data_IF_921407906424
#
_entry.id   IF_921407906424
#
_cell.length_a   1.000
_cell.length_b   1.000
_cell.length_c   1.000
_cell.angle_alpha   90.00
_cell.angle_beta   90.00
_cell.angle_gamma   90.00
#
_symmetry.space_group_name_H-M   'P 1'
#
loop_
_entity.id
_entity.type
_entity.pdbx_description
1 polymer ?
#
# COMPACT_ATOMS: atom_id res chain seq x y z
N UNK A 1 -39.05 -18.54 -31.80
CA UNK A 1 -38.72 -17.59 -30.23
C UNK A 1 -37.52 -18.63 -29.27
N UNK A 2 -36.15 -17.43 -29.24
CA UNK A 2 -35.32 -18.44 -28.11
C UNK A 2 -35.27 -17.69 -27.02
N UNK A 3 -35.22 -18.96 -25.91
CA UNK A 3 -35.12 -18.53 -24.98
C UNK A 3 -34.11 -17.25 -24.14
N UNK A 4 -34.59 -15.81 -23.61
CA UNK A 4 -33.40 -15.61 -22.86
C UNK A 4 -32.67 -16.08 -21.40
N UNK A 5 -31.68 -16.09 -21.48
CA UNK A 5 -30.91 -16.22 -20.25
C UNK A 5 -30.46 -15.16 -19.46
N UNK A 6 -30.96 -15.68 -17.96
CA UNK A 6 -31.36 -14.29 -17.12
C UNK A 6 -29.64 -13.85 -17.12
N UNK A 7 -29.82 -12.21 -17.31
CA UNK A 7 -28.67 -11.22 -16.61
C UNK A 7 -28.50 -11.47 -14.69
N UNK A 8 -27.36 -12.68 -14.57
CA UNK A 8 -26.99 -12.43 -13.36
C UNK A 8 -25.82 -11.09 -12.84
N UNK A 9 -26.45 -10.18 -12.48
CA UNK A 9 -25.53 -9.10 -11.54
C UNK A 9 -25.32 -9.50 -10.57
N UNK A 10 -24.19 -9.92 -10.74
CA UNK A 10 -23.61 -10.48 -9.73
C UNK A 10 -22.52 -9.44 -8.62
N UNK A 11 -22.68 -8.47 -7.83
CA UNK A 11 -22.11 -7.53 -7.55
C UNK A 11 -21.11 -7.84 -6.41
N UNK A 12 -19.96 -8.14 -7.66
CA UNK A 12 -18.86 -8.62 -6.76
C UNK A 12 -18.32 -7.47 -6.29
N UNK A 13 -18.37 -7.49 -5.05
CA UNK A 13 -17.55 -6.65 -4.12
C UNK A 13 -16.00 -7.03 -4.13
N UNK A 14 -14.98 -5.37 -3.85
CA UNK A 14 -13.82 -5.54 -3.78
C UNK A 14 -13.25 -6.45 -2.40
N UNK A 15 -12.26 -7.62 -3.04
CA UNK A 15 -12.31 -9.14 -2.60
C UNK A 15 -11.31 -8.48 -0.91
N UNK A 16 -11.14 -7.40 -0.53
CA UNK A 16 -10.39 -6.64 0.71
C UNK A 16 -11.48 -6.43 1.56
N UNK A 17 -12.54 -5.92 0.63
CA UNK A 17 -14.15 -5.50 1.53
C UNK A 17 -14.66 -6.60 2.32
N UNK A 18 -14.29 -7.62 2.25
CA UNK A 18 -15.18 -9.03 2.37
C UNK A 18 -14.32 -9.11 3.83
N UNK A 19 -15.60 -9.79 4.43
CA UNK A 19 -15.92 -9.83 6.23
C UNK A 19 -14.34 -10.71 6.48
N UNK A 20 -14.31 -11.44 5.25
CA UNK A 20 -12.98 -12.75 5.58
C UNK A 20 -11.79 -12.13 5.29
N UNK A 21 -11.75 -11.18 4.57
CA UNK A 21 -9.94 -10.40 4.11
C UNK A 21 -10.24 -9.33 5.43
N UNK A 22 -10.90 -8.63 5.79
CA UNK A 22 -11.51 -7.66 7.08
C UNK A 22 -11.02 -8.41 8.40
N UNK A 23 -10.92 -9.47 8.44
CA UNK A 23 -10.99 -10.88 9.49
C UNK A 23 -9.30 -11.05 9.21
N UNK A 24 -8.77 -11.48 8.07
CA UNK A 24 -7.44 -11.50 8.06
C UNK A 24 -6.72 -10.89 8.07
N UNK A 25 -6.78 -9.56 7.52
CA UNK A 25 -6.08 -8.23 7.85
C UNK A 25 -6.18 -7.52 9.16
N UNK A 26 -7.35 -7.36 9.68
CA UNK A 26 -7.77 -7.74 11.22
C UNK A 26 -7.13 -8.41 12.10
N UNK A 27 -6.95 -9.51 11.41
CA UNK A 27 -5.85 -10.00 12.76
C UNK A 27 -5.06 -10.66 12.14
N UNK A 28 -4.13 -10.18 11.37
CA UNK A 28 -2.94 -9.51 10.94
C UNK A 28 -2.61 -8.36 12.11
N UNK A 29 -3.27 -7.25 11.90
CA UNK A 29 -3.26 -6.13 12.47
C UNK A 29 -3.31 -6.56 14.13
N UNK A 30 -4.22 -7.24 14.29
CA UNK A 30 -4.41 -7.61 15.76
C UNK A 30 -3.31 -8.61 16.45
N UNK A 31 -2.90 -9.50 15.66
CA UNK A 31 -1.63 -10.57 16.25
C UNK A 31 -0.47 -9.34 16.12
N UNK A 32 -0.22 -8.06 14.97
CA UNK A 32 0.82 -7.18 15.15
C UNK A 32 0.99 -7.22 16.17
N UNK A 33 -0.14 -6.18 16.57
CA UNK A 33 -0.90 -5.26 17.71
C UNK A 33 -0.49 -6.01 18.86
N UNK A 34 -0.50 -7.09 18.84
CA UNK A 34 -0.65 -8.11 20.07
C UNK A 34 0.67 -8.27 20.91
N UNK A 35 1.72 -8.04 20.04
CA UNK A 35 3.15 -8.94 20.27
C UNK A 35 3.70 -8.11 21.44
N UNK A 36 3.70 -8.89 22.40
CA UNK A 36 4.43 -8.15 23.31
C UNK A 36 5.98 -7.57 23.10
N UNK A 37 5.89 -6.36 23.61
CA UNK A 37 7.29 -5.39 23.42
C UNK A 37 8.58 -6.15 24.37
N UNK A 38 9.33 -6.91 24.34
CA UNK A 38 10.55 -7.29 25.22
C UNK A 38 11.47 -6.08 24.64
N UNK A 39 11.67 -5.36 26.08
CA UNK A 39 11.98 -4.19 26.45
C UNK A 39 14.05 -5.05 26.00
N UNK A 40 14.55 -4.50 25.36
CA UNK A 40 15.77 -3.91 24.97
C UNK A 40 16.79 -3.31 24.92
N UNK A 41 17.17 -2.46 26.21
CA UNK A 41 17.85 -1.57 26.35
C UNK A 41 18.88 -0.95 25.34
N UNK A 42 18.16 -0.47 24.32
CA UNK A 42 19.26 0.30 23.33
C UNK A 42 19.19 1.91 24.10
N UNK A 43 19.85 2.68 23.15
CA UNK A 43 20.39 4.30 23.70
C UNK A 43 18.87 4.96 24.21
N UNK A 44 19.74 5.62 25.35
CA UNK A 44 18.26 6.34 25.89
C UNK A 44 17.15 7.47 25.29
N UNK A 45 17.32 7.67 23.73
CA UNK A 45 16.32 8.11 22.74
C UNK A 45 15.58 7.72 22.24
N UNK A 46 15.57 6.36 22.20
CA UNK A 46 14.57 5.43 21.30
C UNK A 46 13.77 4.64 22.00
N UNK A 47 12.41 5.14 22.19
CA UNK A 47 11.59 3.92 23.11
C UNK A 47 11.48 2.71 22.49
N UNK A 48 11.23 1.50 23.38
CA UNK A 48 10.87 0.47 23.21
C UNK A 48 9.53 0.37 21.75
N UNK A 49 8.53 0.80 22.64
CA UNK A 49 7.50 0.91 21.79
C UNK A 49 7.05 1.26 20.67
N UNK A 50 8.31 2.51 20.20
CA UNK A 50 8.12 3.10 19.15
C UNK A 50 9.08 1.75 18.08
N UNK A 51 9.95 1.70 18.24
CA UNK A 51 10.90 0.42 18.09
C UNK A 51 10.44 -0.63 17.21
N UNK A 52 9.39 -1.89 18.53
CA UNK A 52 8.22 -2.57 18.18
C UNK A 52 7.61 -1.89 16.79
N UNK A 53 6.69 -0.87 17.33
CA UNK A 53 5.63 -0.39 16.44
C UNK A 53 6.57 -0.23 14.40
N UNK A 54 7.69 0.02 14.78
CA UNK A 54 8.82 0.08 13.44
C UNK A 54 8.64 -1.16 12.72
N UNK A 55 8.82 -2.27 13.30
CA UNK A 55 8.96 -3.80 12.91
C UNK A 55 7.64 -4.19 12.68
N UNK A 56 6.69 -3.80 12.81
CA UNK A 56 5.21 -3.70 12.46
C UNK A 56 5.22 -2.78 11.06
N UNK A 57 5.85 -1.91 10.94
CA UNK A 57 5.66 -0.88 9.65
C UNK A 57 6.70 -1.75 8.77
N UNK A 58 7.55 -2.32 8.64
CA UNK A 58 8.57 -2.40 8.05
C UNK A 58 7.99 -4.20 7.36
N UNK A 59 6.91 -4.69 8.34
CA UNK A 59 6.37 -5.75 7.49
C UNK A 59 4.96 -5.72 7.44
N UNK A 60 4.23 -4.73 7.12
CA UNK A 60 3.45 -4.04 6.50
C UNK A 60 3.90 -3.54 5.48
N UNK A 61 5.06 -2.45 4.87
CA UNK A 61 5.02 -2.59 3.87
C UNK A 61 5.70 -3.53 3.17
N UNK A 62 6.35 -4.60 3.49
CA UNK A 62 6.57 -5.67 3.01
C UNK A 62 5.33 -6.35 2.40
N UNK A 63 4.32 -6.61 2.88
CA UNK A 63 2.91 -7.04 2.64
C UNK A 63 2.39 -6.52 1.74
N UNK A 64 2.30 -5.46 1.93
CA UNK A 64 1.74 -4.06 0.69
C UNK A 64 2.42 -4.59 -0.66
N UNK A 65 4.08 -4.31 -0.61
CA UNK A 65 4.71 -4.72 -1.58
C UNK A 65 4.08 -6.03 -2.53
N UNK A 66 3.80 -6.98 -1.96
CA UNK A 66 3.57 -7.92 -2.31
C UNK A 66 2.10 -8.02 -2.61
N UNK A 67 1.47 -7.05 -2.43
CA UNK A 67 -0.09 -7.14 -2.25
C UNK A 67 -0.24 -6.30 -4.23
N UNK A 68 0.98 -5.60 -4.27
CA UNK A 68 0.74 -4.82 -5.23
C UNK A 68 1.77 -5.55 -6.67
N UNK A 69 2.17 -6.02 -6.09
CA UNK A 69 2.77 -7.10 -7.29
C UNK A 69 1.88 -8.32 -7.44
N UNK A 70 1.46 -8.67 -6.64
CA UNK A 70 -0.34 -9.56 -7.55
C UNK A 70 -1.03 -9.18 -8.22
N UNK A 71 -1.26 -7.43 -7.81
CA UNK A 71 -2.50 -6.68 -8.88
C UNK A 71 -1.60 -6.65 -10.19
N UNK A 72 -0.18 -5.99 -9.80
CA UNK A 72 0.13 -6.35 -11.17
C UNK A 72 0.15 -7.08 -12.37
N UNK A 73 0.67 -8.31 -11.55
CA UNK A 73 0.41 -9.67 -11.74
C UNK A 73 -0.95 -9.62 -12.72
N UNK A 74 -2.07 -10.03 -12.24
CA UNK A 74 -3.16 -9.82 -12.73
C UNK A 74 -3.82 -8.94 -13.85
N UNK A 75 -3.19 -7.70 -13.81
CA UNK A 75 -3.70 -6.86 -14.39
C UNK A 75 -2.94 -6.94 -16.13
N UNK A 76 -1.65 -7.66 -15.83
CA UNK A 76 -0.58 -8.20 -17.14
C UNK A 76 -1.12 -9.41 -17.71
N UNK A 77 -2.38 -10.27 -17.29
CA UNK A 77 -3.10 -11.38 -17.73
C UNK A 77 -3.55 -11.13 -19.02
N UNK A 78 -3.47 -11.43 -20.33
CA UNK A 78 -3.72 -11.37 -21.20
C UNK A 78 -4.98 -11.69 -21.42
N UNK A 79 -5.99 -12.54 -20.34
CA UNK A 79 -7.39 -13.22 -20.31
C UNK A 79 -7.83 -11.33 -19.76
N UNK A 80 -7.16 -10.71 -18.78
CA UNK A 80 -7.93 -9.18 -18.25
C UNK A 80 -7.51 -7.95 -19.16
N UNK A 81 -7.05 -8.02 -19.97
CA UNK A 81 -7.06 -7.18 -20.94
C UNK A 81 -6.92 -5.49 -19.98
N UNK A 82 -5.77 -5.36 -18.93
CA UNK A 82 -5.82 -4.43 -18.16
C UNK A 82 -4.35 -4.36 -18.00
N UNK A 83 -3.49 -4.66 -18.81
CA UNK A 83 -1.83 -4.66 -19.12
C UNK A 83 -1.30 -2.96 -18.34
N UNK A 84 -2.44 -1.72 -19.30
CA UNK A 84 -1.55 -0.70 -18.50
C UNK A 84 -1.80 -0.48 -17.04
N UNK A 85 -2.50 -1.05 -16.52
CA UNK A 85 -2.64 -1.25 -15.03
C UNK A 85 -1.46 -1.62 -14.31
N UNK A 86 -0.48 -2.66 -15.34
CA UNK A 86 0.58 -3.34 -14.30
C UNK A 86 1.79 -2.55 -14.13
N UNK A 87 2.60 -1.23 -14.96
CA UNK A 87 3.40 -0.89 -14.40
C UNK A 87 3.02 -0.14 -13.50
N UNK A 88 1.79 0.75 -13.25
CA UNK A 88 1.22 1.69 -11.82
C UNK A 88 1.26 0.65 -10.70
N UNK A 89 0.77 -0.04 -10.79
CA UNK A 89 1.24 -1.49 -9.61
C UNK A 89 2.31 -1.94 -9.55
N UNK A 90 3.00 -2.13 -10.17
CA UNK A 90 4.49 -2.59 -10.14
C UNK A 90 5.72 -1.06 -9.48
N UNK A 91 5.70 0.24 -9.94
CA UNK A 91 5.89 1.00 -9.16
C UNK A 91 5.84 0.74 -7.89
N UNK A 92 3.84 0.82 -7.41
CA UNK A 92 3.64 1.08 -5.81
C UNK A 92 3.92 -0.08 -5.05
N UNK A 93 4.03 -1.44 -6.12
CA UNK A 93 5.44 -2.55 -5.32
C UNK A 93 6.52 -2.49 -4.81
N UNK A 94 7.23 -1.54 -5.84
CA UNK A 94 8.59 -1.08 -5.43
C UNK A 94 8.48 -0.12 -4.50
N UNK A 95 8.12 1.17 -4.46
CA UNK A 95 7.99 2.21 -3.84
C UNK A 95 7.95 1.22 -2.17
N UNK A 96 6.94 0.44 -2.05
CA UNK A 96 6.53 0.17 -0.41
C UNK A 96 8.16 -0.80 -0.01
N UNK A 97 7.95 -1.28 -1.10
CA UNK A 97 9.45 -2.21 -0.54
C UNK A 97 10.98 -1.25 -0.22
N UNK A 98 11.05 0.07 -1.30
CA UNK A 98 11.75 0.37 -0.88
C UNK A 98 11.47 1.68 0.47
N UNK A 99 10.44 1.57 1.20
CA UNK A 99 9.83 1.91 2.09
C UNK A 99 10.20 1.39 3.03
N UNK A 100 9.97 0.09 2.98
CA UNK A 100 10.60 -1.01 4.17
C UNK A 100 11.73 -1.01 4.34
N UNK A 101 12.66 -0.80 3.54
CA UNK A 101 14.51 -0.79 3.48
C UNK A 101 14.34 0.60 3.92
N UNK A 102 14.26 1.72 3.99
CA UNK A 102 14.23 3.26 4.80
C UNK A 102 13.80 3.02 6.08
N UNK A 103 12.94 2.03 6.52
CA UNK A 103 12.95 2.02 7.44
C UNK A 103 13.68 1.17 8.54
N UNK A 104 14.11 0.25 7.94
CA UNK A 104 15.30 -0.96 8.45
C UNK A 104 16.55 0.20 8.95
N UNK A 105 16.72 0.74 7.60
CA UNK A 105 17.91 1.87 7.93
C UNK A 105 17.73 2.97 8.81
N UNK A 106 16.60 3.25 9.45
CA UNK A 106 16.40 3.93 10.22
C UNK A 106 16.17 3.54 12.00
N UNK A 107 15.55 2.43 11.58
CA UNK A 107 15.96 1.28 13.23
C UNK A 107 17.15 1.07 13.28
N UNK A 108 18.23 0.70 12.19
CA UNK A 108 19.25 0.33 12.83
C UNK A 108 20.31 1.57 13.24
N UNK A 109 20.17 2.66 12.51
CA UNK A 109 20.55 3.87 12.52
C UNK A 109 20.88 4.34 13.99
N UNK A 110 18.83 4.28 14.59
CA UNK A 110 19.04 4.37 16.39
C UNK A 110 19.33 3.41 17.27
N UNK A 111 19.65 2.37 16.62
CA UNK A 111 20.31 1.38 17.87
C UNK A 111 19.04 -0.13 17.63
N UNK A 112 18.20 0.28 16.68
CA UNK A 112 16.83 -0.97 17.01
C UNK A 112 17.68 -2.14 16.49
N UNK A 113 16.39 -2.95 16.72
CA UNK A 113 17.00 -4.54 16.39
C UNK A 113 15.55 -4.39 15.50
N UNK A 114 16.26 -4.95 13.81
CA UNK A 114 15.10 -5.35 13.08
C UNK A 114 14.81 -6.77 13.18
N UNK A 115 13.63 -7.03 13.26
CA UNK A 115 12.80 -8.40 13.35
C UNK A 115 11.86 -8.74 12.47
N UNK A 116 12.35 -9.61 11.43
CA UNK A 116 11.97 -9.82 10.34
C UNK A 116 10.39 -11.23 10.24
N UNK A 117 9.47 -11.50 9.90
CA UNK A 117 8.32 -12.09 10.05
C UNK A 117 7.92 -12.66 8.28
N UNK A 118 7.30 -13.43 8.92
CA UNK A 118 6.66 -14.15 7.67
C UNK A 118 5.85 -13.37 6.74
N UNK A 119 6.10 -13.33 5.51
CA UNK A 119 5.07 -12.22 4.71
C UNK A 119 3.64 -12.72 3.91
N UNK A 120 2.83 -12.81 4.50
CA UNK A 120 1.83 -13.62 4.08
C UNK A 120 1.32 -13.52 2.69
N UNK A 121 0.72 -14.65 2.40
CA UNK A 121 -0.01 -14.37 0.72
C UNK A 121 -1.45 -13.29 0.76
N UNK A 122 -1.20 -12.78 -0.49
CA UNK A 122 -2.58 -12.27 -0.32
C UNK A 122 -3.82 -12.70 -0.38
N UNK A 123 -5.13 -12.34 0.05
CA UNK A 123 -6.22 -12.56 0.65
C UNK A 123 -7.33 -13.21 -0.52
N UNK A 124 -6.72 -13.03 -2.28
CA UNK A 124 -7.32 -13.03 -3.42
C UNK A 124 -6.25 -13.41 -4.49
N UNK A 125 -5.85 -14.05 -5.18
CA UNK A 125 -5.74 -13.79 -6.48
C UNK A 125 -6.36 -13.20 -7.53
N UNK A 126 -7.86 -13.31 -7.43
CA UNK A 126 -8.29 -12.52 -8.37
C UNK A 126 -9.32 -11.22 -8.27
N UNK A 127 -8.80 -9.96 -8.78
CA UNK A 127 -8.86 -8.76 -8.29
C UNK A 127 -10.07 -8.43 -9.04
N UNK A 128 -10.56 -9.55 -9.47
CA UNK A 128 -12.18 -9.28 -10.36
C UNK A 128 -12.93 -7.93 -11.12
N UNK A 129 -11.58 -7.04 -11.61
CA UNK A 129 -11.82 -6.39 -12.73
C UNK A 129 -11.15 -4.51 -12.34
N UNK A 130 -10.92 -3.66 -13.69
CA UNK A 130 -10.43 -2.55 -13.18
C UNK A 130 -11.11 -1.37 -12.16
N UNK A 131 -12.42 -1.65 -11.99
CA UNK A 131 -13.18 -1.05 -11.44
C UNK A 131 -12.52 -1.80 -9.47
N UNK A 132 -12.70 -2.92 -9.00
CA UNK A 132 -12.55 -3.76 -8.15
C UNK A 132 -10.79 -3.81 -7.90
N UNK A 133 -9.89 -3.84 -8.73
CA UNK A 133 -8.28 -3.38 -7.96
C UNK A 133 -8.39 -1.93 -8.01
N UNK A 134 -8.80 -1.64 -7.69
CA UNK A 134 -7.86 0.32 -7.67
C UNK A 134 -9.22 0.24 -6.55
N UNK A 135 -10.16 0.10 -6.46
CA UNK A 135 -10.65 -0.01 -4.91
C UNK A 135 -10.39 -0.74 -3.83
N UNK A 136 -9.76 -1.68 -4.05
CA UNK A 136 -8.99 -2.16 -3.38
C UNK A 136 -7.69 -1.72 -2.81
N UNK A 137 -6.59 -0.78 -4.17
CA UNK A 137 -5.80 -0.39 -4.07
C UNK A 137 -6.37 0.76 -2.96
N UNK A 138 -7.08 1.63 -3.12
CA UNK A 138 -7.74 2.78 -2.58
C UNK A 138 -7.95 1.85 -0.75
N UNK A 139 -8.21 0.96 -0.46
CA UNK A 139 -8.35 0.68 0.50
C UNK A 139 -7.59 0.52 1.24
N UNK A 140 -6.31 -0.56 0.23
CA UNK A 140 -5.13 -0.83 0.77
C UNK A 140 -4.22 0.31 1.37
N UNK A 141 -4.54 1.51 0.81
CA UNK A 141 -3.47 2.83 0.74
C UNK A 141 -3.90 3.25 2.46
N UNK A 142 -5.54 3.29 2.29
CA UNK A 142 -6.18 4.19 3.26
C UNK A 142 -5.64 3.56 4.66
N UNK A 143 -5.36 1.76 5.00
CA UNK A 143 -5.22 1.16 5.89
C UNK A 143 -3.95 1.42 5.99
N UNK A 144 -2.56 1.73 5.25
CA UNK A 144 -1.47 1.93 5.40
C UNK A 144 -0.96 3.33 6.18
N UNK A 145 -2.42 4.06 5.39
CA UNK A 145 -2.13 5.39 6.07
C UNK A 145 -2.35 5.46 7.61
N UNK A 146 -3.75 4.92 7.92
CA UNK A 146 -4.08 4.79 8.98
C UNK A 146 -2.98 4.30 9.83
N UNK A 147 -2.11 3.25 9.72
CA UNK A 147 -1.54 2.71 10.47
C UNK A 147 0.10 3.36 11.03
N UNK A 148 0.29 4.38 9.63
CA UNK A 148 1.26 5.29 10.44
C UNK A 148 1.17 6.58 10.69
N UNK A 149 -0.30 7.08 11.06
CA UNK A 149 -1.03 7.99 11.56
C UNK A 149 -0.70 7.41 13.05
N UNK A 150 -1.22 6.20 13.34
CA UNK A 150 -1.15 5.55 14.54
C UNK A 150 0.62 5.22 15.31
N UNK A 151 1.53 5.20 14.40
CA UNK A 151 2.77 5.12 14.57
C UNK A 151 3.29 6.77 14.92
N UNK A 152 2.65 7.50 14.12
CA UNK A 152 3.15 9.23 14.04
C UNK A 152 2.17 9.88 15.53
N UNK A 153 1.59 8.93 15.99
CA UNK A 153 0.76 9.52 17.39
C UNK A 153 1.63 9.09 18.50
N UNK A 154 2.38 7.96 18.21
CA UNK A 154 2.93 6.78 19.13
C UNK A 154 4.42 7.90 19.27
N UNK A 155 5.20 8.12 18.47
CA UNK A 155 6.18 8.82 18.50
C UNK A 155 5.91 9.80 19.09
N UNK A 156 4.78 10.94 18.81
CA UNK A 156 4.45 11.85 19.47
C UNK A 156 4.31 11.88 20.89
N UNK A 157 3.71 10.67 21.41
CA UNK A 157 3.37 10.46 22.76
C UNK A 157 4.74 10.32 23.73
N UNK A 158 5.72 9.57 22.65
CA UNK A 158 7.21 9.01 23.61
C UNK A 158 8.15 10.61 23.26
N UNK A 159 7.87 11.61 23.16
CA UNK A 159 8.66 12.98 22.46
C UNK A 159 9.62 12.50 21.81
N UNK A 160 9.33 12.10 20.22
CA UNK A 160 10.17 11.37 19.42
C UNK A 160 10.19 12.18 18.50
N UNK A 161 10.69 13.14 18.19
CA UNK A 161 10.30 14.25 17.03
C UNK A 161 10.83 13.76 16.17
N UNK A 162 11.94 13.49 15.93
CA UNK A 162 13.02 12.25 14.73
C UNK A 162 12.32 11.65 13.65
N UNK A 163 11.42 10.35 14.74
CA UNK A 163 10.22 9.68 14.43
C UNK A 163 9.23 10.45 13.13
N UNK A 164 8.66 11.19 13.82
CA UNK A 164 7.49 11.93 13.36
C UNK A 164 7.80 12.40 12.34
N UNK A 165 8.97 13.66 12.09
CA UNK A 165 9.02 14.14 11.24
C UNK A 165 9.58 13.02 9.73
N UNK A 166 10.45 12.18 9.98
CA UNK A 166 10.50 10.91 8.83
C UNK A 166 9.12 10.48 8.74
N UNK A 167 7.93 9.88 9.38
CA UNK A 167 6.81 9.54 9.28
C UNK A 167 6.27 10.30 8.37
N UNK A 168 6.41 11.74 8.19
CA UNK A 168 5.32 12.92 7.76
C UNK A 168 5.75 13.19 6.37
N UNK A 169 7.37 13.07 6.29
CA UNK A 169 8.11 13.48 5.31
C UNK A 169 7.87 12.47 3.94
N UNK A 170 8.24 11.12 4.54
CA UNK A 170 8.22 9.64 3.73
C UNK A 170 7.45 9.32 3.23
N UNK A 171 5.91 9.17 4.03
CA UNK A 171 5.12 8.06 3.95
C UNK A 171 3.67 8.81 4.26
N UNK A 172 3.41 10.00 4.67
CA UNK A 172 2.10 10.33 4.94
C UNK A 172 1.78 11.73 3.69
N UNK A 173 2.77 11.84 3.29
CA UNK A 173 2.91 13.74 2.27
C UNK A 173 2.79 12.49 1.28
N UNK A 174 3.45 11.62 0.66
CA UNK A 174 3.48 11.04 -0.80
C UNK A 174 2.16 10.39 -0.87
N UNK A 175 1.65 9.57 0.65
CA UNK A 175 0.56 8.87 0.21
C UNK A 175 -0.86 9.63 -0.28
N UNK A 176 -0.93 10.50 -0.27
CA UNK A 176 -2.24 12.44 -0.54
C UNK A 176 -2.10 11.94 -1.78
N UNK A 177 -1.03 12.21 -2.66
CA UNK A 177 -1.08 12.53 -4.53
C UNK A 177 -1.57 10.77 -4.75
N UNK A 178 -1.07 9.82 -4.43
CA UNK A 178 -1.45 8.37 -4.86
C UNK A 178 -2.81 8.44 -4.31
N UNK A 179 -3.42 8.77 -3.12
CA UNK A 179 -4.66 8.62 -2.96
C UNK A 179 -5.55 8.84 -3.94
N UNK A 180 -5.42 10.56 -3.99
CA UNK A 180 -5.72 11.45 -5.05
C UNK A 180 -6.45 11.03 -6.60
N UNK A 181 -5.19 10.45 -7.00
CA UNK A 181 -4.92 9.68 -8.22
C UNK A 181 -5.59 8.42 -8.69
N UNK A 182 -6.04 7.83 -7.29
CA UNK A 182 -6.78 6.29 -7.39
C UNK A 182 -7.65 6.85 -7.25
N UNK A 183 -8.38 7.87 -6.43
CA UNK A 183 -9.82 8.61 -6.52
C UNK A 183 -10.64 8.73 -7.79
N UNK A 184 -9.40 9.61 -8.28
CA UNK A 184 -9.67 10.40 -10.23
C UNK A 184 -10.09 9.31 -10.52
N UNK A 185 -8.98 7.98 -10.68
CA UNK A 185 -8.90 6.94 -11.64
C UNK A 185 -10.55 6.06 -11.39
N UNK A 186 -10.95 6.16 -10.26
CA UNK A 186 -12.17 5.31 -9.82
C UNK A 186 -13.43 5.79 -10.62
N UNK A 187 -13.40 7.25 -9.99
CA UNK A 187 -14.47 8.12 -10.69
C UNK A 187 -14.42 7.73 -12.07
N UNK A 188 -13.41 8.08 -12.83
CA UNK A 188 -13.45 8.04 -14.48
C UNK A 188 -13.84 6.51 -14.93
N UNK A 189 -13.05 5.46 -14.10
CA UNK A 189 -13.90 4.27 -14.25
C UNK A 189 -15.14 3.98 -14.31
N UNK A 190 -15.76 4.57 -13.32
CA UNK A 190 -17.17 4.35 -12.90
C UNK A 190 -18.15 4.98 -14.03
N UNK A 191 -17.67 6.08 -14.19
CA UNK A 191 -18.18 7.36 -15.72
C UNK A 191 -17.71 6.47 -16.92
N UNK A 192 -16.63 5.97 -17.39
CA UNK A 192 -16.84 5.13 -18.13
C UNK A 192 -17.46 3.95 -18.63
N UNK A 193 -17.92 2.85 -17.23
CA UNK A 193 -18.82 2.08 -17.09
C UNK A 193 -20.41 2.36 -17.53
N UNK A 194 -20.40 3.57 -17.50
CA UNK A 194 -21.69 4.58 -17.86
C UNK A 194 -21.82 4.81 -19.57
N UNK A 195 -20.63 5.33 -19.92
CA UNK A 195 -20.27 5.43 -21.36
C UNK A 195 -19.36 4.72 -21.92
N UNK A 196 -19.83 4.00 -23.24
CA UNK A 196 -18.95 2.79 -23.61
C UNK A 196 -18.21 3.21 -24.90
N UNK A 197 -17.12 3.79 -23.81
CA UNK A 197 -15.28 4.30 -24.54
C UNK A 197 -14.43 3.38 -24.11
N UNK A 198 -13.40 3.64 -25.03
CA UNK A 198 -11.94 2.70 -24.92
C UNK A 198 -10.87 3.10 -23.48
N UNK A 199 -10.52 2.68 -22.56
CA UNK A 199 -10.14 2.38 -21.39
C UNK A 199 -8.42 2.99 -21.93
N UNK A 200 -8.33 2.98 -22.92
CA UNK A 200 -6.85 3.40 -23.39
C UNK A 200 -6.07 4.49 -23.53
N UNK A 201 -7.21 5.26 -24.26
CA UNK A 201 -6.48 6.91 -23.79
C UNK A 201 -6.32 7.93 -22.92
N UNK A 202 -6.59 7.20 -21.67
CA UNK A 202 -6.41 8.20 -20.81
C UNK A 202 -5.33 7.81 -19.88
N UNK A 203 -4.63 6.57 -19.71
CA UNK A 203 -3.23 6.66 -19.05
C UNK A 203 -1.82 6.87 -19.48
N UNK A 204 -1.79 7.31 -20.45
CA UNK A 204 -0.58 8.57 -21.26
C UNK A 204 -0.73 9.71 -20.28
N UNK A 205 -1.96 10.19 -19.70
CA UNK A 205 -2.46 11.02 -18.03
C UNK A 205 -1.75 10.95 -16.81
N UNK A 206 -1.76 9.07 -16.47
CA UNK A 206 -1.37 8.99 -15.87
C UNK A 206 0.59 8.87 -15.44
N UNK A 207 1.19 8.65 -16.75
CA UNK A 207 2.09 8.91 -17.28
C UNK A 207 2.72 10.47 -17.25
N UNK A 208 2.46 11.46 -15.67
CA UNK A 208 2.96 12.47 -16.41
C UNK A 208 4.15 12.19 -15.22
N UNK A 209 5.21 12.68 -16.33
CA UNK A 209 7.09 13.09 -15.51
C UNK A 209 7.21 13.03 -14.22
N UNK A 210 7.74 11.85 -14.10
CA UNK A 210 8.97 11.64 -13.43
C UNK A 210 10.38 12.42 -13.92
N UNK A 211 9.77 13.92 -13.07
CA UNK A 211 10.88 14.75 -13.70
C UNK A 211 11.98 14.64 -12.39
N UNK A 212 13.18 13.64 -13.00
CA UNK A 212 14.04 13.32 -12.47
C UNK A 212 15.25 14.13 -12.24
N UNK A 213 14.92 15.01 -11.28
CA UNK A 213 15.90 16.12 -10.83
C UNK A 213 17.15 15.79 -10.11
N UNK A 214 17.69 14.44 -11.06
CA UNK A 214 18.63 14.04 -9.88
C UNK A 214 19.72 15.90 -10.07
N UNK A 215 19.78 15.84 -8.48
CA UNK A 215 21.19 16.72 -8.08
C UNK A 215 22.29 15.61 -8.11
N UNK A 216 23.16 16.10 -9.33
CA UNK A 216 24.42 16.18 -9.22
C UNK A 216 25.32 16.82 -8.39
N UNK A 217 25.48 16.25 -6.99
CA UNK A 217 26.59 16.69 -5.78
C UNK A 217 28.11 16.01 -6.73
N UNK A 218 28.43 16.91 -7.73
CA UNK A 218 29.88 17.40 -7.14
C UNK A 218 30.48 17.78 -6.71
N UNK A 219 31.16 17.12 -5.77
CA UNK A 219 32.07 17.72 -4.42
C UNK A 219 33.69 17.38 -4.92
N UNK A 220 34.02 17.85 -5.53
CA UNK A 220 35.80 17.74 -5.04
C UNK A 220 36.00 18.31 -3.40
#
# INVERSE_FOLDING_TARGET
>A
MAPQRPRHHSRYHCPLRSSQARSNFAAFMAFVLSVPAKALEGPKSYHPDCEAQVNVQIQLQLYASYVYKSMAVYCNCFTVALSHFSPFFLRRSQHWRGGAEKLIWMQNKRGGRVLFQDILEPNTNDWHGSVQVVECAIHLENNLRKSFLLLHRLAAEKADPELCDFILTHYLNPQLAVLKNLEECLITLREMRTLRESVENYFHRLNLDDDDSGGSNKEN
#
